data_IF_939560659684
#
_entry.id   IF_939560659684
#
_cell.length_a   1.000
_cell.length_b   1.000
_cell.length_c   1.000
_cell.angle_alpha   90.00
_cell.angle_beta   90.00
_cell.angle_gamma   90.00
#
_symmetry.space_group_name_H-M   'P 1'
#
loop_
_entity.id
_entity.type
_entity.pdbx_description
1 polymer ?
#
# COMPACT_ATOMS: atom_id res chain seq x y z
N UNK A 1 -44.69 43.66 28.29
CA UNK A 1 -44.72 42.37 26.68
C UNK A 1 -43.80 42.49 25.87
N UNK A 2 -42.54 41.77 25.02
CA UNK A 2 -41.66 42.14 24.95
C UNK A 2 -41.78 42.32 23.05
N UNK A 3 -40.93 43.00 22.89
CA UNK A 3 -40.16 43.09 21.52
C UNK A 3 -38.63 43.38 21.32
N UNK A 4 -38.33 41.94 21.68
CA UNK A 4 -36.41 41.82 21.14
C UNK A 4 -36.86 40.46 20.43
N UNK A 5 -36.94 41.30 19.10
CA UNK A 5 -36.83 40.57 17.60
C UNK A 5 -35.80 40.94 17.21
N UNK A 6 -34.37 41.06 16.80
CA UNK A 6 -33.30 40.65 16.18
C UNK A 6 -32.15 39.85 16.51
N UNK A 7 -32.14 39.02 16.76
CA UNK A 7 -30.88 37.89 16.87
C UNK A 7 -31.04 36.89 15.90
N UNK A 8 -30.45 36.04 15.23
CA UNK A 8 -29.93 35.27 13.90
C UNK A 8 -30.73 35.49 12.94
N UNK A 9 -29.38 35.73 12.10
CA UNK A 9 -29.04 35.70 10.72
C UNK A 9 -28.04 36.11 10.75
N UNK A 10 -27.16 35.52 10.14
CA UNK A 10 -25.63 35.57 10.15
C UNK A 10 -24.31 35.30 11.11
N UNK A 11 -24.43 33.70 11.35
CA UNK A 11 -23.50 33.02 12.02
C UNK A 11 -23.47 32.39 11.15
N UNK A 12 -23.91 31.89 10.03
CA UNK A 12 -23.98 30.18 9.41
C UNK A 12 -22.90 30.42 8.10
N UNK A 13 -22.12 31.23 7.50
CA UNK A 13 -21.26 31.56 6.81
C UNK A 13 -19.48 31.56 6.90
N UNK A 14 -19.37 31.78 8.43
CA UNK A 14 -18.12 32.05 9.04
C UNK A 14 -17.41 30.52 9.30
N UNK A 15 -17.71 29.53 9.83
CA UNK A 15 -17.51 28.20 9.91
C UNK A 15 -16.81 27.18 9.39
N UNK A 16 -16.20 27.76 7.74
CA UNK A 16 -15.47 26.99 7.00
C UNK A 16 -14.23 27.53 6.87
N UNK A 17 -14.00 29.36 7.08
CA UNK A 17 -12.83 29.53 7.23
C UNK A 17 -11.71 29.51 8.16
N UNK A 18 -11.82 28.88 9.11
CA UNK A 18 -11.02 28.89 10.21
C UNK A 18 -10.49 27.36 10.76
N UNK A 19 -10.94 26.38 10.05
CA UNK A 19 -10.36 24.96 9.79
C UNK A 19 -10.38 25.03 8.90
N UNK A 20 -8.88 25.32 8.15
CA UNK A 20 -7.89 24.47 7.37
C UNK A 20 -7.85 22.49 7.60
N UNK A 21 -8.85 22.27 7.84
CA UNK A 21 -9.22 20.86 7.71
C UNK A 21 -10.98 20.25 7.20
N UNK A 22 -11.60 21.58 6.30
CA UNK A 22 -11.98 20.90 5.75
C UNK A 22 -11.24 20.16 4.37
N UNK A 23 -11.26 18.69 4.64
CA UNK A 23 -10.39 17.90 3.81
C UNK A 23 -10.25 17.62 2.37
N UNK A 24 -9.37 18.47 1.92
CA UNK A 24 -9.21 19.15 0.50
C UNK A 24 -8.93 17.84 0.14
N UNK A 25 -10.07 17.09 -1.14
CA UNK A 25 -9.93 16.15 -1.97
C UNK A 25 -8.65 16.32 -2.80
N UNK A 26 -7.57 15.22 -3.19
CA UNK A 26 -7.14 16.22 -4.05
C UNK A 26 -7.56 16.52 -5.49
N UNK A 27 -7.02 18.32 -5.71
CA UNK A 27 -7.76 18.43 -7.07
C UNK A 27 -7.49 17.11 -8.39
N UNK A 28 -8.33 17.48 -9.47
CA UNK A 28 -8.18 17.10 -10.12
C UNK A 28 -7.00 17.79 -11.69
N UNK A 29 -6.45 16.65 -11.85
CA UNK A 29 -4.82 16.48 -11.97
C UNK A 29 -4.34 15.49 -13.03
N UNK A 30 -3.85 16.38 -14.41
CA UNK A 30 -3.08 15.20 -15.07
C UNK A 30 -1.49 15.35 -14.31
N UNK A 31 -0.71 14.05 -14.67
CA UNK A 31 0.39 14.01 -14.40
C UNK A 31 1.23 14.40 -15.79
N UNK A 32 2.20 15.15 -15.30
CA UNK A 32 2.75 15.35 -16.43
C UNK A 32 4.24 14.75 -16.89
N UNK A 33 4.48 13.53 -15.75
CA UNK A 33 5.90 12.80 -16.46
C UNK A 33 4.79 11.43 -16.65
N UNK A 34 5.29 10.55 -17.75
CA UNK A 34 4.69 8.90 -17.81
C UNK A 34 3.51 9.30 -18.81
N UNK A 35 3.62 8.28 -19.60
CA UNK A 35 2.09 7.55 -19.95
C UNK A 35 1.94 6.33 -19.95
N UNK A 36 0.58 5.91 -20.03
CA UNK A 36 -0.08 4.64 -19.61
C UNK A 36 -0.58 4.33 -21.62
N UNK A 37 -0.83 2.86 -21.18
CA UNK A 37 -1.70 2.23 -22.70
C UNK A 37 -3.11 2.10 -22.35
N UNK A 38 -4.60 3.09 -22.51
CA UNK A 38 -5.63 2.62 -22.15
C UNK A 38 -6.11 1.93 -21.82
N UNK A 39 -5.57 0.33 -23.00
CA UNK A 39 -5.89 -1.13 -22.92
C UNK A 39 -4.74 -1.82 -21.84
N UNK A 40 -4.04 -1.13 -21.70
CA UNK A 40 -3.09 -1.93 -20.58
C UNK A 40 -3.88 -1.28 -18.84
N UNK A 41 -4.35 -0.51 -18.93
CA UNK A 41 -5.23 0.22 -17.90
C UNK A 41 -6.45 -0.37 -17.96
N UNK A 42 -7.04 -1.00 -18.59
CA UNK A 42 -8.25 -1.48 -18.63
C UNK A 42 -7.89 -2.93 -17.80
N UNK A 43 -6.84 -3.74 -18.73
CA UNK A 43 -6.43 -4.79 -17.92
C UNK A 43 -5.91 -4.73 -16.67
N UNK A 44 -5.51 -3.93 -16.17
CA UNK A 44 -5.14 -3.69 -14.74
C UNK A 44 -6.59 -3.31 -14.18
N UNK A 45 -7.13 -2.67 -14.30
CA UNK A 45 -8.54 -2.80 -13.53
C UNK A 45 -9.34 -3.85 -13.44
N UNK A 46 -9.12 -4.60 -14.59
CA UNK A 46 -10.16 -5.69 -14.26
C UNK A 46 -9.42 -7.21 -13.26
N UNK A 47 -8.29 -6.49 -12.75
CA UNK A 47 -6.86 -7.15 -11.64
C UNK A 47 -7.73 -7.10 -9.97
N UNK A 48 -8.43 -5.82 -10.09
CA UNK A 48 -9.24 -5.40 -9.00
C UNK A 48 -9.99 -6.37 -8.44
N UNK A 49 -10.02 -6.75 -7.37
CA UNK A 49 -10.78 -7.58 -6.79
C UNK A 49 -11.80 -7.10 -6.26
N UNK A 50 -13.19 -7.49 -6.07
CA UNK A 50 -14.31 -6.66 -5.84
C UNK A 50 -15.00 -7.96 -4.60
N UNK A 51 -15.22 -7.24 -3.36
CA UNK A 51 -16.47 -8.06 -2.46
C UNK A 51 -18.12 -8.23 -3.52
N UNK A 52 -18.33 -9.02 -3.07
CA UNK A 52 -20.10 -9.26 -3.27
C UNK A 52 -21.15 -7.97 -3.04
N UNK A 53 -21.52 -7.81 -4.32
CA UNK A 53 -22.03 -6.44 -5.08
C UNK A 53 -21.53 -5.60 -5.84
N UNK A 54 -20.09 -5.98 -6.09
CA UNK A 54 -19.02 -5.01 -7.00
C UNK A 54 -18.64 -4.11 -6.15
N UNK A 55 -18.06 -4.03 -5.01
CA UNK A 55 -17.75 -2.88 -4.01
C UNK A 55 -16.25 -3.61 -3.72
N UNK A 56 -15.66 -1.86 -3.41
CA UNK A 56 -14.07 -2.32 -2.91
C UNK A 56 -14.67 -2.61 -1.21
N UNK A 57 -13.97 -4.13 -0.71
CA UNK A 57 -14.21 -4.61 0.87
C UNK A 57 -14.32 -3.37 1.99
N UNK A 58 -15.16 -3.66 2.50
CA UNK A 58 -14.96 -2.29 3.81
C UNK A 58 -13.74 -2.49 4.94
N UNK A 59 -13.33 -1.63 5.09
CA UNK A 59 -11.88 -1.34 6.11
C UNK A 59 -10.58 -1.38 4.62
N UNK A 60 -10.53 -2.13 3.87
CA UNK A 60 -9.72 -2.23 2.46
C UNK A 60 -9.57 -0.17 1.79
N UNK A 61 -8.93 0.46 2.58
CA UNK A 61 -8.94 1.96 1.84
C UNK A 61 -8.13 2.26 0.73
N UNK A 62 -7.16 1.44 0.91
CA UNK A 62 -6.02 1.64 -0.04
C UNK A 62 -5.52 0.49 -1.02
N UNK A 63 -6.23 0.48 -2.27
CA UNK A 63 -5.71 -0.20 -3.15
C UNK A 63 -4.24 0.03 -4.19
N UNK A 64 -3.94 -0.89 -4.51
CA UNK A 64 -3.11 -0.60 -5.73
C UNK A 64 -3.01 -1.70 -6.62
N UNK A 65 -3.34 -1.61 -8.12
CA UNK A 65 -2.76 -2.71 -8.80
C UNK A 65 -1.95 -2.52 -9.98
N UNK A 66 -1.66 -3.08 -10.62
CA UNK A 66 -0.36 -3.40 -11.53
C UNK A 66 -0.36 -4.22 -12.90
N UNK A 67 -0.12 -3.62 -13.96
CA UNK A 67 0.02 -4.50 -15.17
C UNK A 67 0.28 -3.77 -16.09
N UNK A 68 1.16 -4.51 -17.06
CA UNK A 68 1.88 -3.83 -18.10
C UNK A 68 2.84 -2.47 -17.50
N UNK A 69 2.46 -1.30 -17.95
CA UNK A 69 3.24 -0.07 -17.91
C UNK A 69 2.00 0.55 -16.96
N UNK A 70 0.80 0.38 -16.93
CA UNK A 70 -0.55 0.73 -16.14
C UNK A 70 -0.26 0.28 -14.33
N UNK A 71 -0.59 1.66 -13.28
CA UNK A 71 -0.42 1.51 -11.90
C UNK A 71 -1.65 2.75 -11.67
N UNK A 72 -2.51 1.65 -11.03
CA UNK A 72 -3.70 2.29 -10.57
C UNK A 72 -3.82 1.89 -8.76
N UNK A 73 -4.12 3.35 -8.23
CA UNK A 73 -4.39 3.67 -7.02
C UNK A 73 -5.36 3.71 -6.55
N UNK A 74 -6.18 3.38 -5.97
CA UNK A 74 -8.14 3.80 -5.36
C UNK A 74 -7.49 3.86 -4.17
N UNK A 75 -7.85 5.52 -3.62
CA UNK A 75 -7.64 5.58 -1.76
C UNK A 75 -9.40 6.37 -1.42
N UNK A 76 -9.62 5.08 -0.90
CA UNK A 76 -11.36 5.13 -0.75
C UNK A 76 -11.56 6.44 0.58
N UNK A 77 -12.49 7.04 0.94
CA UNK A 77 -12.96 7.51 1.56
C UNK A 77 -13.87 7.53 2.56
N UNK A 78 -14.36 8.06 3.32
CA UNK A 78 -15.24 7.93 4.40
C UNK A 78 -16.77 7.89 3.99
N UNK A 79 -16.85 8.79 2.56
CA UNK A 79 -18.22 9.24 2.08
C UNK A 79 -19.19 7.47 1.54
N UNK A 80 -18.67 6.66 1.54
CA UNK A 80 -19.31 5.50 1.34
C UNK A 80 -18.72 4.24 0.28
N UNK A 81 -19.04 3.31 0.12
CA UNK A 81 -18.56 2.74 -0.80
C UNK A 81 -18.02 2.69 -2.27
N UNK A 82 -16.93 2.67 -2.79
CA UNK A 82 -16.28 2.56 -4.31
C UNK A 82 -16.73 1.32 -4.79
N UNK A 83 -17.98 1.46 -5.48
CA UNK A 83 -17.78 0.98 -6.60
C UNK A 83 -17.15 0.40 -8.00
N UNK A 84 -17.15 -0.68 -8.32
CA UNK A 84 -16.57 -1.00 -9.94
C UNK A 84 -16.69 -0.25 -10.46
N UNK A 85 -18.19 -0.01 -10.66
CA UNK A 85 -18.47 0.79 -12.29
C UNK A 85 -18.28 2.33 -11.95
N UNK A 86 -18.50 2.96 -10.56
CA UNK A 86 -17.74 4.32 -10.19
C UNK A 86 -16.49 4.70 -10.07
N UNK A 87 -15.42 3.16 -10.29
CA UNK A 87 -13.94 3.37 -10.42
C UNK A 87 -13.64 3.56 -11.72
N UNK A 88 -14.46 1.93 -12.43
CA UNK A 88 -14.49 2.77 -14.04
C UNK A 88 -14.78 3.63 -14.57
N UNK A 89 -15.51 4.22 -14.28
CA UNK A 89 -16.32 5.65 -14.42
C UNK A 89 -15.10 6.64 -14.23
N UNK A 90 -14.60 6.90 -12.94
CA UNK A 90 -13.55 7.95 -13.06
C UNK A 90 -11.61 7.27 -13.39
N UNK A 91 -11.90 6.21 -13.95
CA UNK A 91 -10.74 5.69 -14.70
C UNK A 91 -10.98 6.59 -16.34
N UNK A 92 -12.13 6.34 -16.65
CA UNK A 92 -12.45 7.19 -18.32
C UNK A 92 -12.32 8.38 -17.75
N UNK A 93 -12.97 9.04 -16.63
CA UNK A 93 -13.03 10.56 -16.84
C UNK A 93 -11.02 10.92 -16.62
N UNK A 94 -10.27 10.38 -16.17
CA UNK A 94 -8.57 10.42 -16.01
C UNK A 94 -8.41 10.50 -17.77
N UNK A 95 -8.67 9.48 -18.45
CA UNK A 95 -8.26 8.99 -20.05
C UNK A 95 -9.00 10.46 -21.28
N UNK A 96 -10.54 10.98 -20.32
CA UNK A 96 -10.69 12.14 -20.83
C UNK A 96 -10.18 13.91 -20.85
N UNK A 97 -9.89 14.07 -19.41
CA UNK A 97 -9.12 14.98 -19.06
C UNK A 97 -7.62 14.97 -19.72
N UNK A 98 -6.86 14.03 -19.50
CA UNK A 98 -5.52 13.95 -20.03
C UNK A 98 -5.41 13.15 -20.90
N UNK A 99 -5.58 13.72 -22.27
CA UNK A 99 -5.34 13.33 -23.31
C UNK A 99 -3.94 12.56 -23.76
N UNK A 100 -3.79 11.89 -24.57
CA UNK A 100 -2.53 11.66 -24.90
C UNK A 100 -1.54 10.70 -23.64
N UNK A 101 -1.92 11.19 -22.29
CA UNK A 101 -0.81 10.53 -21.64
C UNK A 101 -1.63 9.44 -20.40
N UNK A 102 -3.01 10.07 -20.33
CA UNK A 102 -4.04 9.14 -20.17
C UNK A 102 -3.27 8.71 -18.37
N UNK A 103 -2.55 9.50 -17.88
CA UNK A 103 -2.42 9.78 -16.32
C UNK A 103 -2.89 11.00 -15.49
N UNK A 104 -3.31 10.73 -14.54
CA UNK A 104 -3.75 11.67 -13.44
C UNK A 104 -4.60 11.48 -12.15
N UNK A 105 -4.98 12.37 -12.01
CA UNK A 105 -5.89 11.88 -10.64
C UNK A 105 -7.24 12.38 -10.63
N UNK A 106 -8.55 11.85 -10.40
CA UNK A 106 -9.41 12.59 -10.41
C UNK A 106 -10.19 12.09 -8.77
N UNK A 107 -10.37 12.97 -7.84
CA UNK A 107 -11.79 12.65 -7.12
C UNK A 107 -12.52 12.67 -6.85
N UNK A 108 -13.68 11.25 -6.58
CA UNK A 108 -14.65 11.07 -6.22
C UNK A 108 -15.52 11.28 -5.00
N UNK A 109 -16.84 11.39 -4.49
CA UNK A 109 -17.21 11.20 -3.47
C UNK A 109 -16.69 10.32 -2.46
N UNK A 110 -17.01 8.83 -2.80
CA UNK A 110 -16.32 7.91 -2.18
C UNK A 110 -14.87 7.25 -2.21
N UNK A 111 -14.32 7.97 -3.47
CA UNK A 111 -12.72 7.75 -3.64
C UNK A 111 -11.79 8.67 -4.35
N UNK A 112 -10.88 8.65 -4.23
CA UNK A 112 -9.68 9.35 -5.06
C UNK A 112 -9.20 8.34 -6.20
N UNK A 113 -9.35 8.04 -7.09
CA UNK A 113 -8.33 7.37 -8.46
C UNK A 113 -7.16 8.16 -8.95
N UNK A 114 -5.98 7.40 -8.64
CA UNK A 114 -4.78 7.71 -9.53
C UNK A 114 -4.32 6.57 -10.15
N UNK A 115 -3.85 7.27 -11.69
CA UNK A 115 -3.00 6.24 -12.89
C UNK A 115 -2.12 6.54 -13.10
N UNK A 116 -0.97 6.09 -13.16
CA UNK A 116 0.33 6.31 -13.04
C UNK A 116 1.25 5.61 -14.17
N UNK A 117 1.91 5.59 -14.72
CA UNK A 117 2.56 5.18 -15.45
C UNK A 117 3.99 3.74 -14.48
N UNK A 118 4.41 2.23 -13.91
CA UNK A 118 4.51 1.95 -13.42
C UNK A 118 6.09 2.36 -13.50
N UNK A 119 6.54 2.26 -12.80
CA UNK A 119 7.90 2.60 -12.40
C UNK A 119 8.99 1.55 -12.10
N UNK A 120 10.13 0.76 -12.88
CA UNK A 120 10.79 -0.17 -12.49
C UNK A 120 11.10 -0.41 -11.18
N UNK A 121 11.24 0.70 -9.67
CA UNK A 121 11.81 0.68 -8.70
C UNK A 121 10.52 0.92 -8.18
N UNK A 122 9.32 1.12 -8.44
CA UNK A 122 7.95 1.08 -7.48
C UNK A 122 8.32 0.05 -6.49
N UNK A 123 7.77 0.35 -5.18
CA UNK A 123 8.15 -0.52 -4.18
C UNK A 123 6.92 -1.68 -4.04
N UNK A 124 7.05 -3.01 -4.06
CA UNK A 124 5.80 -3.86 -4.28
C UNK A 124 5.43 -4.26 -5.67
N UNK A 125 4.99 -2.93 -6.57
CA UNK A 125 4.31 -3.14 -7.94
C UNK A 125 4.97 -2.49 -9.37
N UNK A 126 6.75 -2.16 -8.63
CA UNK A 126 7.08 -1.62 -9.76
C UNK A 126 7.49 -3.02 -11.13
N UNK A 127 7.33 -2.67 -12.46
CA UNK A 127 7.56 -3.24 -13.41
C UNK A 127 8.95 -4.82 -13.18
N UNK A 128 9.84 -4.08 -12.22
CA UNK A 128 10.91 -5.34 -11.60
C UNK A 128 10.32 -6.30 -10.52
N UNK A 129 8.95 -6.35 -10.34
CA UNK A 129 8.75 -6.63 -8.91
C UNK A 129 8.26 -8.34 -9.70
N UNK A 130 8.64 -9.91 -9.25
CA UNK A 130 7.81 -10.61 -9.69
C UNK A 130 7.74 -11.64 -8.30
N UNK A 131 6.22 -11.52 -8.25
CA UNK A 131 5.94 -12.20 -7.10
C UNK A 131 6.35 -13.72 -6.52
N UNK A 132 6.47 -14.23 -5.97
CA UNK A 132 6.98 -15.17 -4.91
C UNK A 132 8.12 -15.46 -5.71
N UNK A 133 8.83 -14.37 -6.32
CA UNK A 133 10.05 -14.64 -6.66
C UNK A 133 11.22 -13.76 -5.81
N UNK A 134 12.49 -13.86 -5.54
CA UNK A 134 13.56 -13.23 -4.68
C UNK A 134 14.10 -12.27 -5.57
N UNK A 135 14.87 -11.11 -5.36
CA UNK A 135 15.36 -10.54 -5.62
C UNK A 135 16.43 -9.82 -4.84
N UNK A 136 17.68 -9.66 -5.45
CA UNK A 136 18.88 -9.13 -4.00
C UNK A 136 19.02 -8.01 -4.67
N UNK A 137 20.06 -7.67 -3.34
CA UNK A 137 20.99 -6.26 -3.47
C UNK A 137 20.14 -5.28 -3.66
N UNK A 138 19.16 -5.28 -2.61
CA UNK A 138 18.36 -4.19 -2.34
C UNK A 138 19.22 -3.02 -1.72
N UNK A 139 18.51 -1.77 -2.11
CA UNK A 139 18.83 -0.48 -1.33
C UNK A 139 18.58 -0.78 -0.25
N UNK A 140 19.61 -0.20 0.62
CA UNK A 140 19.58 -0.65 1.81
C UNK A 140 20.43 0.71 2.39
N UNK A 141 19.63 1.44 3.89
CA UNK A 141 19.86 2.16 4.59
C UNK A 141 21.18 1.59 5.41
N UNK A 142 21.53 0.83 5.85
CA UNK A 142 22.15 -0.35 6.75
C UNK A 142 23.69 -0.32 6.34
N UNK A 143 24.89 -1.08 6.79
CA UNK A 143 25.96 -0.97 6.50
C UNK A 143 25.68 -2.38 5.11
N UNK A 144 26.52 -2.03 4.54
CA UNK A 144 26.61 -3.63 3.54
C UNK A 144 27.10 -4.99 4.62
N UNK A 145 26.65 -6.01 4.72
CA UNK A 145 27.27 -7.15 5.53
C UNK A 145 26.45 -8.92 4.95
N UNK A 146 27.32 -9.55 5.88
CA UNK A 146 26.29 -11.02 5.23
C UNK A 146 25.53 -11.10 6.38
N UNK A 147 24.50 -11.87 5.46
CA UNK A 147 23.07 -11.85 6.43
C UNK A 147 23.28 -13.66 6.11
N UNK A 148 22.86 -13.98 8.07
CA UNK A 148 22.88 -15.37 8.28
C UNK A 148 21.48 -15.86 8.47
N UNK A 149 21.11 -17.09 7.69
CA UNK A 149 19.80 -17.39 7.33
C UNK A 149 19.15 -18.33 8.65
N UNK A 150 19.84 -18.40 9.43
CA UNK A 150 19.68 -18.98 11.04
C UNK A 150 19.21 -17.64 11.78
N UNK A 151 20.07 -16.55 11.98
CA UNK A 151 19.70 -15.52 12.28
C UNK A 151 18.18 -14.69 11.76
N UNK A 152 18.17 -15.00 10.89
CA UNK A 152 16.59 -14.54 10.38
C UNK A 152 15.45 -15.37 10.71
N UNK A 153 15.76 -16.55 10.33
CA UNK A 153 14.45 -17.47 11.29
C UNK A 153 14.67 -16.99 12.68
N UNK A 154 15.32 -17.10 13.70
CA UNK A 154 15.32 -16.21 15.00
C UNK A 154 14.49 -15.02 15.16
N UNK A 155 15.30 -13.79 14.31
CA UNK A 155 14.24 -12.70 14.23
C UNK A 155 12.88 -12.93 14.02
N UNK A 156 12.14 -13.85 13.03
CA UNK A 156 10.88 -14.26 12.83
C UNK A 156 10.51 -14.55 14.30
N UNK A 157 11.02 -15.92 14.49
CA UNK A 157 10.23 -16.36 15.81
C UNK A 157 10.51 -15.66 17.03
N UNK A 158 11.20 -14.44 17.04
CA UNK A 158 10.76 -12.88 18.41
C UNK A 158 9.58 -12.66 18.04
N UNK A 159 9.01 -12.01 16.81
CA UNK A 159 7.78 -11.40 16.57
C UNK A 159 6.32 -12.45 17.67
N UNK A 160 6.30 -11.20 18.33
CA UNK A 160 5.10 -12.00 19.47
C UNK A 160 3.88 -12.08 18.77
N UNK A 161 2.70 -13.12 19.12
CA UNK A 161 1.27 -13.07 18.73
C UNK A 161 0.68 -11.92 19.91
N UNK A 162 -0.09 -10.14 18.85
CA UNK A 162 -0.93 -10.10 19.36
C UNK A 162 -2.02 -10.59 20.18
N UNK A 163 -2.37 -10.83 21.46
CA UNK A 163 -2.93 -11.15 22.34
C UNK A 163 -4.49 -10.54 22.29
N UNK A 164 -4.17 -9.15 22.18
CA UNK A 164 -5.53 -8.46 21.90
C UNK A 164 -6.46 -8.66 20.46
N UNK A 165 -5.79 -9.31 19.26
CA UNK A 165 -6.27 -9.65 18.22
C UNK A 165 -6.87 -11.04 18.01
N UNK A 166 -8.20 -10.65 17.80
CA UNK A 166 -9.39 -12.02 18.42
C UNK A 166 -8.93 -13.48 17.12
N UNK A 167 -8.03 -13.05 15.73
CA UNK A 167 -7.70 -14.11 14.93
C UNK A 167 -6.10 -14.12 15.52
N UNK A 168 -5.36 -13.91 16.47
CA UNK A 168 -4.01 -14.06 17.31
C UNK A 168 -2.99 -13.73 15.98
N UNK A 169 -3.30 -12.40 15.21
CA UNK A 169 -2.21 -12.17 14.36
C UNK A 169 -0.99 -11.98 15.18
N UNK A 170 0.08 -11.94 14.14
CA UNK A 170 1.58 -11.32 15.02
C UNK A 170 1.58 -9.78 15.36
N UNK A 171 2.28 -9.39 16.63
CA UNK A 171 2.40 -8.17 16.57
C UNK A 171 2.83 -7.14 15.42
N UNK A 172 2.32 -6.30 15.07
CA UNK A 172 2.32 -4.95 14.04
C UNK A 172 2.24 -3.78 14.35
N UNK A 173 2.68 -3.23 13.69
CA UNK A 173 2.10 -1.55 13.47
C UNK A 173 1.58 -1.10 11.90
N UNK A 174 0.09 -0.80 11.75
CA UNK A 174 -0.05 -0.46 10.13
C UNK A 174 0.54 -1.02 9.53
N UNK A 175 0.34 -2.57 9.37
CA UNK A 175 0.76 -3.39 8.66
C UNK A 175 2.20 -3.68 8.36
N UNK A 176 2.56 -3.54 8.98
CA UNK A 176 4.69 -3.49 9.33
C UNK A 176 4.97 -4.20 10.71
N UNK A 177 5.87 -5.35 10.15
CA UNK A 177 6.25 -5.79 11.44
C UNK A 177 7.62 -5.74 10.58
N UNK A 178 8.59 -5.25 12.07
CA UNK A 178 10.10 -5.40 12.02
C UNK A 178 10.95 -6.50 13.26
N UNK A 179 11.48 -7.07 12.98
CA UNK A 179 12.49 -7.72 13.68
C UNK A 179 13.92 -7.82 13.02
N UNK A 180 14.66 -8.10 14.55
CA UNK A 180 16.15 -8.06 14.23
C UNK A 180 16.64 -9.57 15.30
N UNK A 181 17.61 -10.02 14.66
CA UNK A 181 18.64 -11.15 15.51
C UNK A 181 19.66 -11.14 14.62
N UNK A 182 20.86 -11.44 15.69
CA UNK A 182 22.39 -11.37 14.78
C UNK A 182 22.76 -10.31 13.76
N UNK A 183 22.97 -11.16 12.38
CA UNK A 183 23.15 -10.30 11.05
C UNK A 183 21.88 -9.70 10.62
N UNK A 184 20.76 -9.99 11.03
CA UNK A 184 19.35 -10.02 10.28
C UNK A 184 18.50 -9.26 10.47
N UNK A 185 18.05 -8.08 9.94
CA UNK A 185 17.00 -7.36 9.81
C UNK A 185 15.66 -8.13 9.49
N UNK A 186 14.36 -8.20 9.63
CA UNK A 186 13.43 -8.69 8.58
C UNK A 186 12.20 -7.69 8.41
N UNK A 187 11.61 -7.36 7.71
CA UNK A 187 10.93 -6.15 7.15
C UNK A 187 10.00 -6.75 6.56
N UNK A 188 8.53 -6.83 7.62
CA UNK A 188 7.37 -7.21 6.46
C UNK A 188 6.36 -6.15 6.20
N UNK A 189 5.68 -5.42 4.92
CA UNK A 189 5.09 -4.50 5.30
C UNK A 189 3.64 -5.30 3.88
N UNK A 190 2.34 -4.90 4.41
CA UNK A 190 1.55 -4.75 3.74
C UNK A 190 1.36 -3.85 2.47
N UNK A 191 0.94 -3.89 1.57
CA UNK A 191 0.85 -2.70 0.71
C UNK A 191 -0.43 -1.81 0.89
N UNK A 192 -1.29 -2.42 1.68
CA UNK A 192 -2.88 -1.41 2.09
C UNK A 192 -2.86 -0.58 3.20
N UNK A 193 -1.09 -1.09 4.07
CA UNK A 193 -1.35 -0.73 5.25
C UNK A 193 -2.21 -1.28 6.40
N UNK A 194 -2.61 -2.21 6.12
CA UNK A 194 -3.90 -3.74 7.00
C UNK A 194 -2.77 -4.55 7.23
N UNK A 195 -3.48 -5.07 8.59
CA UNK A 195 -2.67 -5.91 8.97
C UNK A 195 -2.46 -7.24 8.47
N UNK A 196 -1.48 -7.45 8.47
CA UNK A 196 -0.71 -8.66 7.64
C UNK A 196 -1.37 -9.85 8.30
N UNK A 197 -1.66 -10.81 7.95
CA UNK A 197 -2.26 -12.19 8.47
C UNK A 197 -1.34 -13.95 8.11
N UNK A 198 -0.24 -13.14 7.86
CA UNK A 198 0.98 -14.24 7.88
C UNK A 198 1.14 -14.95 8.92
N UNK A 199 1.34 -16.19 9.14
CA UNK A 199 1.99 -16.56 10.42
C UNK A 199 3.45 -16.98 10.62
N UNK A 200 4.10 -17.16 11.54
CA UNK A 200 5.65 -17.69 11.98
C UNK A 200 5.98 -18.45 10.45
N UNK A 201 5.47 -19.69 9.95
CA UNK A 201 6.04 -20.57 9.65
C UNK A 201 6.13 -20.21 7.94
N UNK A 202 4.90 -19.18 7.59
CA UNK A 202 4.50 -18.56 6.53
C UNK A 202 5.60 -17.38 6.46
N UNK A 203 5.81 -17.06 6.97
CA UNK A 203 7.33 -15.44 7.03
C UNK A 203 8.90 -16.72 7.09
N UNK A 204 8.99 -17.29 8.08
CA UNK A 204 10.04 -18.79 7.74
C UNK A 204 10.17 -19.04 6.30
N UNK A 205 9.21 -19.37 6.11
CA UNK A 205 9.11 -19.57 4.27
C UNK A 205 9.59 -18.93 3.47
N UNK A 206 9.07 -17.63 3.30
CA UNK A 206 9.61 -16.75 3.05
C UNK A 206 10.99 -15.92 2.98
N UNK A 207 11.23 -16.38 4.34
CA UNK A 207 12.56 -15.58 4.76
C UNK A 207 14.03 -16.74 3.97
N UNK A 208 13.51 -17.77 3.94
CA UNK A 208 14.10 -19.11 3.44
C UNK A 208 14.33 -18.51 1.96
N UNK A 209 12.98 -18.49 1.24
CA UNK A 209 13.34 -18.19 -0.64
C UNK A 209 14.06 -16.84 -0.52
N UNK A 210 14.40 -16.16 0.11
CA UNK A 210 15.64 -14.85 -0.07
C UNK A 210 16.59 -15.50 0.44
N UNK A 211 16.78 -15.83 1.57
CA UNK A 211 18.54 -16.44 1.81
C UNK A 211 18.40 -17.78 1.65
N UNK A 212 17.80 -18.65 0.89
CA UNK A 212 18.87 -19.46 -0.16
C UNK A 212 19.00 -18.93 -1.36
N UNK A 213 18.51 -17.93 -2.20
CA UNK A 213 18.55 -17.52 -3.14
C UNK A 213 19.67 -16.50 -3.26
N UNK A 214 19.64 -15.46 -2.53
CA UNK A 214 20.58 -14.19 -2.40
C UNK A 214 21.53 -14.43 -1.88
N UNK A 215 21.82 -15.65 -0.94
CA UNK A 215 23.11 -16.09 -0.02
C UNK A 215 22.55 -15.06 1.11
N UNK A 216 24.32 -14.50 1.50
CA UNK A 216 24.41 -13.82 2.61
C UNK A 216 24.55 -12.05 1.79
N UNK A 217 23.69 -12.08 0.87
CA UNK A 217 23.09 -10.46 0.57
C UNK A 217 21.88 -10.31 0.64
N UNK A 218 21.49 -9.01 1.07
CA UNK A 218 20.39 -8.62 1.19
C UNK A 218 19.37 -8.68 -0.05
N UNK A 219 18.39 -8.92 0.62
CA UNK A 219 17.36 -9.38 -0.73
C UNK A 219 15.39 -9.14 0.20
N UNK A 220 14.65 -9.32 -1.26
CA UNK A 220 13.11 -9.21 -0.92
C UNK A 220 12.58 -10.44 -1.41
N UNK A 221 10.90 -10.38 -1.26
CA UNK A 221 10.35 -11.48 -1.94
C UNK A 221 8.89 -10.34 -1.78
N UNK A 222 8.13 -11.04 -2.76
CA UNK A 222 6.63 -9.98 -2.97
C UNK A 222 5.87 -11.53 -3.04
N UNK A 223 4.83 -11.61 -1.78
CA UNK A 223 3.51 -12.40 -2.27
C UNK A 223 2.19 -11.63 -2.69
N UNK A 224 1.54 -12.59 -3.11
CA UNK A 224 -0.05 -11.88 -3.68
C UNK A 224 -0.42 -12.53 -2.33
N UNK A 225 -1.30 -11.11 -1.48
CA UNK A 225 -1.74 -11.79 -0.19
C UNK A 225 -0.89 -11.70 0.87
N UNK A 226 -1.40 -12.33 2.06
CA UNK A 226 -0.68 -11.90 3.40
C UNK A 226 -0.94 -11.32 3.91
N UNK A 227 -2.05 -10.04 3.81
CA UNK A 227 -2.86 -8.91 4.41
C UNK A 227 -3.89 -9.02 4.10
N UNK A 228 -4.96 -8.91 5.79
CA UNK A 228 -6.27 -8.22 5.01
C UNK A 228 -6.29 -7.37 3.89
N UNK A 229 -7.48 -7.47 3.05
CA UNK A 229 -8.19 -6.89 2.10
C UNK A 229 -7.72 -7.78 0.85
N UNK A 230 -8.90 -7.85 -0.15
CA UNK A 230 -8.82 -8.59 -1.60
C UNK A 230 -7.42 -8.32 -2.54
N UNK A 231 -6.99 -7.22 -2.52
CA UNK A 231 -6.25 -6.66 -3.43
C UNK A 231 -4.71 -6.17 -2.63
N UNK A 232 -4.41 -6.51 -1.26
CA UNK A 232 -3.16 -6.96 -0.43
C UNK A 232 -2.00 -7.37 -1.29
N UNK A 233 -0.98 -7.17 -1.20
CA UNK A 233 0.13 -7.72 -1.42
C UNK A 233 1.07 -7.49 0.15
N UNK A 234 1.97 -8.98 0.24
CA UNK A 234 2.76 -8.67 1.58
C UNK A 234 4.47 -8.71 0.62
N UNK A 235 5.21 -7.54 1.28
CA UNK A 235 7.12 -7.63 0.78
C UNK A 235 7.42 -7.73 2.03
N UNK A 236 8.20 -8.86 1.91
CA UNK A 236 8.96 -9.15 3.10
C UNK A 236 10.31 -8.70 2.59
N UNK A 237 11.22 -7.71 2.96
CA UNK A 237 13.03 -7.42 2.73
C UNK A 237 14.08 -7.74 4.00
N UNK A 238 14.90 -8.52 3.71
CA UNK A 238 15.55 -8.66 4.03
C UNK A 238 17.46 -8.28 4.41
N UNK A 239 17.60 -7.41 5.67
CA UNK A 239 18.70 -6.59 5.45
C UNK A 239 19.53 -7.03 6.39
N UNK A 240 21.11 -6.69 6.40
CA UNK A 240 21.90 -6.95 7.28
C UNK A 240 21.97 -5.96 8.45
N UNK A 241 21.95 -6.24 9.31
CA UNK A 241 21.65 -5.73 10.94
C UNK A 241 22.91 -5.94 11.81
N UNK A 242 24.26 -6.23 11.32
CA UNK A 242 25.12 -5.89 12.52
C UNK A 242 24.95 -4.78 13.35
N UNK A 243 25.88 -4.74 14.62
CA UNK A 243 26.20 -4.21 15.28
C UNK A 243 27.16 -4.56 16.18
N UNK A 244 28.42 -3.76 16.74
CA UNK A 244 28.55 -2.71 16.71
C UNK A 244 30.21 -2.37 16.07
N UNK A 245 29.78 -0.80 15.96
CA UNK A 245 31.11 0.18 15.83
C UNK A 245 30.58 1.09 16.45
N UNK A 246 31.59 0.72 17.32
CA UNK A 246 31.92 2.10 18.66
C UNK A 246 32.71 2.96 17.75
N UNK A 247 32.65 4.22 17.88
CA UNK A 247 33.93 5.14 17.96
C UNK A 247 33.75 5.93 19.54
#
# INVERSE_FOLDING_TARGET
MPAYKFFFTILSLLACSSLSRCSQQPEKKCFTDGKVNPDECANTFNKIKFSTGDAVMAGEKNITVASGGCLIEIIATDSGAATKTDIGLAMWDVFAMCPNRFTGIVPKPAFTIYINEIKPDTPIFGSNVKLNKPFCKIKSQFKLGDVKSKDCIEAIGKIKINKASPQNILAQSRGTIETASGSCLVRIRSSNELDITLNHDQLRKMSLVITDYCKQNSGAVVQDKGAFGLNSRTEMRIFFNGKPGRN
#
